data_IF_833040481877
#
_entry.id   IF_833040481877
#
_cell.length_a   1.000
_cell.length_b   1.000
_cell.length_c   1.000
_cell.angle_alpha   90.00
_cell.angle_beta   90.00
_cell.angle_gamma   90.00
#
_symmetry.space_group_name_H-M   'P 1'
#
loop_
_entity.id
_entity.type
_entity.pdbx_description
1 polymer ?
#
# COMPACT_ATOMS: atom_id res chain seq x y z
N UNK A 1 -37.72 6.35 8.09
CA UNK A 1 -36.75 6.44 8.93
C UNK A 1 -36.10 5.71 8.16
N UNK A 2 -34.66 6.26 7.78
CA UNK A 2 -33.52 6.04 8.06
C UNK A 2 -32.94 5.16 9.18
N UNK A 3 -33.11 3.62 9.02
CA UNK A 3 -32.68 2.68 9.89
C UNK A 3 -31.16 2.93 10.02
N UNK A 4 -30.54 3.46 11.17
CA UNK A 4 -28.89 3.80 11.84
C UNK A 4 -28.69 2.06 11.28
N UNK A 5 -27.60 1.62 11.08
CA UNK A 5 -27.24 0.66 10.86
C UNK A 5 -26.31 0.30 11.71
N UNK A 6 -26.70 -0.37 12.90
CA UNK A 6 -26.11 -0.61 14.25
C UNK A 6 -24.91 -1.25 13.96
N UNK A 7 -23.50 -0.59 14.42
CA UNK A 7 -22.36 -1.18 14.25
C UNK A 7 -22.48 -2.47 14.87
N UNK A 8 -21.94 -3.60 14.13
CA UNK A 8 -22.00 -4.87 14.35
C UNK A 8 -20.31 -5.43 14.81
N UNK A 9 -19.68 -6.49 15.51
CA UNK A 9 -19.00 -6.94 16.34
C UNK A 9 -18.30 -7.28 14.91
N UNK A 10 -18.34 -7.39 13.67
CA UNK A 10 -17.43 -7.82 12.11
C UNK A 10 -17.11 -6.43 11.88
N UNK A 11 -18.19 -5.27 12.17
CA UNK A 11 -17.50 -3.82 11.80
C UNK A 11 -15.88 -3.32 12.45
N UNK A 12 -16.18 -3.79 13.95
CA UNK A 12 -15.44 -3.78 15.35
C UNK A 12 -14.08 -4.41 14.88
N UNK A 13 -13.97 -5.53 14.26
CA UNK A 13 -13.19 -6.46 14.20
C UNK A 13 -12.43 -5.82 12.94
N UNK A 14 -12.92 -5.68 11.83
CA UNK A 14 -12.85 -5.69 10.78
C UNK A 14 -11.76 -3.84 10.75
N UNK A 15 -12.38 -2.92 12.16
CA UNK A 15 -11.60 -1.68 12.02
C UNK A 15 -10.43 -1.88 12.76
N UNK A 16 -10.47 -3.09 13.34
CA UNK A 16 -9.37 -3.47 14.77
C UNK A 16 -7.83 -3.97 13.78
N UNK A 17 -8.63 -4.82 13.50
CA UNK A 17 -7.44 -4.91 12.21
C UNK A 17 -6.81 -4.05 10.98
N UNK A 18 -7.55 -3.28 10.45
CA UNK A 18 -7.21 -2.16 9.88
C UNK A 18 -6.02 -1.75 10.85
N UNK A 19 -6.40 -1.07 11.53
CA UNK A 19 -5.95 -0.12 12.96
C UNK A 19 -4.81 -0.89 13.38
N UNK A 20 -4.33 -2.16 13.26
CA UNK A 20 -3.08 -3.21 13.66
C UNK A 20 -2.21 -3.33 12.67
N UNK A 21 -2.68 -3.13 11.30
CA UNK A 21 -2.08 -3.31 10.39
C UNK A 21 -1.57 -1.97 9.99
N UNK A 22 -2.13 -0.92 10.58
CA UNK A 22 -1.26 0.42 10.30
C UNK A 22 -0.54 0.63 11.22
N UNK A 23 -0.46 0.49 12.53
CA UNK A 23 0.58 0.44 13.61
C UNK A 23 1.63 -0.50 13.39
N UNK A 24 1.96 -1.71 13.32
CA UNK A 24 2.43 -2.75 12.66
C UNK A 24 3.40 -2.55 11.58
N UNK A 25 3.21 -1.57 10.74
CA UNK A 25 3.88 -1.42 9.44
C UNK A 25 3.59 -2.16 9.08
N UNK A 26 2.91 -3.25 8.91
CA UNK A 26 2.23 -4.34 7.74
C UNK A 26 1.30 -3.78 6.62
N UNK A 27 0.89 -2.86 6.75
CA UNK A 27 0.42 -1.89 5.67
C UNK A 27 0.82 -1.87 4.21
N UNK A 28 0.65 -2.40 3.23
CA UNK A 28 1.26 -2.78 2.24
C UNK A 28 1.62 -1.28 1.53
N UNK A 29 0.10 -0.68 2.09
CA UNK A 29 0.71 0.82 1.45
C UNK A 29 1.82 1.81 1.82
N UNK A 30 1.60 1.94 3.08
CA UNK A 30 3.28 2.21 3.79
C UNK A 30 4.99 1.22 3.57
N UNK A 31 4.54 0.17 3.12
CA UNK A 31 5.74 -0.56 2.35
C UNK A 31 6.26 -0.05 1.38
N UNK A 32 5.63 0.28 0.49
CA UNK A 32 5.28 0.35 -0.70
C UNK A 32 6.26 1.68 -0.92
N UNK A 33 5.43 3.16 -0.01
CA UNK A 33 6.03 4.23 0.04
C UNK A 33 7.48 4.05 0.91
N UNK A 34 7.74 3.04 1.73
CA UNK A 34 9.06 3.18 2.50
C UNK A 34 10.05 2.58 1.66
N UNK A 35 9.82 1.73 0.95
CA UNK A 35 10.74 0.86 -0.48
C UNK A 35 11.13 1.66 -1.64
N UNK A 36 10.02 2.83 -1.78
CA UNK A 36 10.12 3.29 -3.08
C UNK A 36 11.24 4.95 -2.42
N UNK A 37 10.80 5.48 -1.60
CA UNK A 37 11.79 6.38 -0.64
C UNK A 37 13.47 5.81 -0.56
N UNK A 38 13.22 4.38 0.11
CA UNK A 38 14.77 3.94 0.12
C UNK A 38 15.51 3.67 -0.83
N UNK A 39 14.83 2.67 -2.17
CA UNK A 39 15.31 2.51 -3.15
C UNK A 39 15.19 3.51 -4.46
N UNK A 40 14.15 4.82 -4.68
CA UNK A 40 14.50 5.68 -5.51
C UNK A 40 14.64 6.90 -5.12
N UNK A 41 14.35 7.25 -4.27
CA UNK A 41 14.99 8.52 -2.75
C UNK A 41 13.25 9.46 -3.21
N UNK A 42 12.27 8.30 -3.58
CA UNK A 42 11.06 9.26 -4.21
C UNK A 42 10.06 8.49 -3.53
N UNK A 43 9.35 10.03 -2.76
CA UNK A 43 8.36 10.08 -2.02
C UNK A 43 6.53 10.13 -3.13
N UNK A 44 6.05 8.44 -3.41
CA UNK A 44 4.55 8.54 -3.47
C UNK A 44 3.92 8.59 -3.29
N UNK A 45 3.46 10.16 -2.75
CA UNK A 45 2.50 10.74 -2.14
C UNK A 45 1.30 10.93 -3.05
N UNK A 46 1.02 10.10 -4.02
CA UNK A 46 0.04 10.62 -4.55
C UNK A 46 -1.00 9.14 -5.39
N UNK A 47 -1.82 8.95 -5.29
CA UNK A 47 -2.99 8.16 -5.25
C UNK A 47 -2.76 7.11 -6.51
N UNK A 48 -2.48 7.89 -8.20
CA UNK A 48 -2.85 6.78 -9.07
C UNK A 48 -1.38 5.89 -9.09
N UNK A 49 0.15 6.56 -8.95
CA UNK A 49 1.11 5.36 -8.96
C UNK A 49 1.15 4.39 -7.63
N UNK A 50 0.48 4.69 -6.64
CA UNK A 50 0.40 3.90 -5.29
C UNK A 50 -0.67 3.00 -5.77
N UNK A 51 -2.14 3.42 -6.25
CA UNK A 51 -3.17 2.55 -6.92
C UNK A 51 -2.67 1.66 -7.80
N UNK A 52 -1.68 1.76 -8.88
CA UNK A 52 -1.56 1.18 -9.77
C UNK A 52 -0.54 -0.18 -9.13
N UNK A 53 0.44 0.60 -8.28
CA UNK A 53 1.25 -0.67 -7.28
C UNK A 53 0.51 -2.03 -6.37
N UNK A 54 -0.44 -1.57 -5.78
CA UNK A 54 -1.20 -1.60 -4.87
C UNK A 54 -2.42 -3.09 -5.68
N UNK A 55 -3.19 -2.35 -6.88
CA UNK A 55 -4.02 -3.46 -7.72
C UNK A 55 -2.71 -4.30 -8.61
N UNK A 56 -1.28 -4.28 -8.68
CA UNK A 56 -0.64 -4.90 -9.19
C UNK A 56 -0.67 -6.18 -7.80
N UNK A 57 -0.30 -5.64 -6.20
CA UNK A 57 -0.10 -6.36 -5.61
C UNK A 57 -1.25 -7.69 -5.01
N UNK A 58 -2.60 -6.85 -5.31
CA UNK A 58 -3.83 -7.84 -5.18
C UNK A 58 -4.33 -8.82 -6.25
N UNK A 59 -3.58 -8.59 -7.21
CA UNK A 59 -3.65 -8.81 -8.54
C UNK A 59 -2.88 -10.32 -9.06
N UNK A 60 -1.52 -10.35 -7.97
CA UNK A 60 -0.49 -10.89 -8.38
C UNK A 60 0.18 -11.73 -7.51
N UNK A 61 1.02 -12.91 -7.05
CA UNK A 61 1.70 -13.17 -6.20
C UNK A 61 3.49 -12.88 -5.90
N UNK A 62 3.51 -11.68 -6.80
CA UNK A 62 4.40 -10.74 -6.70
C UNK A 62 4.66 -10.18 -5.05
N UNK A 63 5.87 -10.07 -4.73
CA UNK A 63 6.37 -9.18 -3.78
C UNK A 63 5.78 -8.22 -3.73
N UNK A 64 5.14 -6.98 -2.61
CA UNK A 64 5.07 -5.59 -2.69
C UNK A 64 6.39 -4.91 -3.30
N UNK A 65 7.40 -5.28 -3.05
CA UNK A 65 8.59 -4.79 -3.41
C UNK A 65 9.07 -4.59 -4.94
N UNK A 66 8.28 -6.44 -5.24
CA UNK A 66 8.67 -6.05 -6.93
C UNK A 66 7.75 -5.61 -7.73
N UNK A 67 6.57 -5.24 -7.10
CA UNK A 67 5.43 -4.41 -7.85
C UNK A 67 5.89 -3.00 -7.83
N UNK A 68 6.77 -2.49 -6.67
CA UNK A 68 6.97 -1.03 -6.50
C UNK A 68 8.52 -1.11 -7.84
N UNK A 69 9.15 -1.89 -7.73
CA UNK A 69 10.54 -2.05 -8.63
C UNK A 69 9.91 -1.98 -10.10
N UNK A 70 8.94 -2.81 -10.34
CA UNK A 70 8.34 -2.49 -12.15
C UNK A 70 8.12 -1.03 -12.31
N UNK A 71 6.91 -0.79 -11.30
CA UNK A 71 6.16 0.41 -11.63
C UNK A 71 7.04 1.80 -11.68
N UNK A 72 7.68 1.98 -10.89
CA UNK A 72 8.92 2.69 -10.60
C UNK A 72 10.42 2.90 -11.41
N UNK A 73 10.44 1.50 -12.10
CA UNK A 73 11.73 1.40 -13.20
C UNK A 73 11.22 1.73 -14.71
N UNK A 74 9.18 1.48 -14.96
CA UNK A 74 9.19 1.73 -15.73
C UNK A 74 8.26 3.05 -15.68
N UNK A 75 8.21 3.66 -14.86
CA UNK A 75 7.81 4.95 -15.19
C UNK A 75 9.18 5.72 -15.30
N UNK A 76 10.67 5.26 -15.54
CA UNK A 76 11.62 5.85 -15.70
C UNK A 76 12.63 6.39 -14.66
N UNK A 77 12.44 6.08 -13.35
CA UNK A 77 12.90 6.30 -12.08
C UNK A 77 13.94 5.22 -12.03
N UNK A 78 15.58 5.47 -11.69
CA UNK A 78 16.71 4.85 -11.62
C UNK A 78 16.47 4.49 -10.15
N UNK A 79 17.10 3.01 -9.83
CA UNK A 79 17.39 2.68 -8.16
C UNK A 79 18.57 4.04 -7.81
N UNK A 80 18.62 4.55 -6.87
CA UNK A 80 19.75 4.90 -6.31
C UNK A 80 20.69 3.61 -5.93
N UNK A 81 21.88 4.12 -6.90
CA UNK A 81 22.93 3.05 -6.27
C UNK A 81 23.73 3.19 -5.17
N UNK A 82 23.81 1.99 -4.50
CA UNK A 82 24.33 2.28 -3.01
C UNK A 82 25.65 1.04 -3.53
#
# INVERSE_FOLDING_TARGET
>A
MREVDEISDEDLTAASEMFTGIVSGNNPYQQAIEIAQRQFGVCIKGHRLLNRIMSTFATTLLPIEACVNRHLLSAGFSRLIN
#
